data_IF_344678407476
#
_entry.id   IF_344678407476
#
_cell.length_a   1.000
_cell.length_b   1.000
_cell.length_c   1.000
_cell.angle_alpha   90.00
_cell.angle_beta   90.00
_cell.angle_gamma   90.00
#
_symmetry.space_group_name_H-M   'P 1'
#
loop_
_entity.id
_entity.type
_entity.pdbx_description
1 polymer ?
#
# COMPACT_ATOMS: atom_id res chain seq x y z
N UNK A 1 30.40 23.60 15.26
CA UNK A 1 29.32 23.86 14.22
C UNK A 1 28.14 23.09 14.19
N UNK A 2 27.09 23.55 14.04
CA UNK A 2 26.30 22.43 13.56
C UNK A 2 25.71 21.99 12.36
N UNK A 3 25.90 21.25 11.54
CA UNK A 3 26.22 21.38 10.33
C UNK A 3 25.15 21.86 9.66
N UNK A 4 25.05 22.11 8.46
CA UNK A 4 24.59 23.07 7.72
C UNK A 4 23.03 22.27 7.07
N UNK A 5 23.05 21.11 6.94
CA UNK A 5 21.78 19.99 6.82
C UNK A 5 20.56 20.31 7.92
N UNK A 6 20.97 20.62 9.19
CA UNK A 6 20.25 20.89 10.40
C UNK A 6 19.66 22.13 10.07
N UNK A 7 20.37 22.86 9.45
CA UNK A 7 19.52 24.28 8.90
C UNK A 7 18.43 24.57 8.24
N UNK A 8 18.69 23.66 7.57
CA UNK A 8 17.78 23.14 5.87
C UNK A 8 16.44 22.45 6.70
N UNK A 9 17.07 21.69 7.99
CA UNK A 9 15.61 20.81 8.12
C UNK A 9 14.86 21.50 9.03
N UNK A 10 15.70 22.73 9.51
CA UNK A 10 14.29 23.78 10.73
C UNK A 10 13.67 24.47 9.71
N UNK A 11 14.26 24.77 8.38
CA UNK A 11 13.30 25.65 7.75
C UNK A 11 12.35 24.47 7.03
N UNK A 12 12.65 23.48 6.64
CA UNK A 12 11.42 22.97 5.83
C UNK A 12 10.21 22.79 7.47
N UNK A 13 11.04 22.36 8.41
CA UNK A 13 9.52 22.02 9.61
C UNK A 13 8.82 23.67 9.40
N UNK A 14 9.65 24.53 9.43
CA UNK A 14 8.80 26.26 9.33
C UNK A 14 7.94 25.89 8.48
N UNK A 15 8.64 25.47 7.48
CA UNK A 15 7.52 25.95 6.04
C UNK A 15 6.05 24.97 6.29
N UNK A 16 6.65 23.73 6.37
CA UNK A 16 5.57 22.74 6.88
C UNK A 16 4.55 23.17 8.20
N UNK A 17 5.02 23.96 8.89
CA UNK A 17 4.15 24.54 10.19
C UNK A 17 3.34 26.03 9.56
N UNK A 18 3.68 26.50 8.68
CA UNK A 18 3.05 28.00 8.38
C UNK A 18 2.13 27.58 6.94
N UNK A 19 2.57 26.39 5.71
CA UNK A 19 1.45 26.36 5.00
C UNK A 19 0.17 25.44 5.26
N UNK A 20 -0.74 25.27 4.17
CA UNK A 20 -1.47 24.12 3.94
C UNK A 20 -0.72 23.07 2.99
N UNK A 21 -0.98 21.88 3.54
CA UNK A 21 -0.17 20.75 2.52
C UNK A 21 -1.73 20.23 1.91
N UNK A 22 -1.50 20.38 0.09
CA UNK A 22 -3.26 19.84 -0.26
C UNK A 22 -2.12 18.75 -1.52
N UNK A 23 -1.06 17.98 -1.10
CA UNK A 23 -0.35 17.02 -1.47
C UNK A 23 -1.22 15.80 -1.28
N UNK A 24 -2.12 14.91 -1.35
CA UNK A 24 -2.79 14.06 -0.70
C UNK A 24 -2.10 12.83 -0.23
N UNK A 25 -0.43 12.75 -0.62
CA UNK A 25 0.12 11.64 -0.85
C UNK A 25 1.26 12.11 0.79
N UNK A 26 1.03 13.63 1.49
CA UNK A 26 1.69 13.89 2.66
C UNK A 26 0.81 13.70 3.56
N UNK A 27 1.66 14.09 4.87
CA UNK A 27 1.07 13.63 5.52
C UNK A 27 2.27 13.94 6.87
N UNK A 28 1.35 14.71 8.23
CA UNK A 28 2.29 14.68 9.56
C UNK A 28 2.69 13.36 10.53
N UNK A 29 3.53 12.85 10.68
CA UNK A 29 3.70 11.70 11.26
C UNK A 29 3.47 12.20 13.27
N UNK A 30 3.62 11.37 14.09
CA UNK A 30 3.89 11.56 15.17
C UNK A 30 5.26 11.87 15.72
N UNK A 31 5.38 12.59 16.77
CA UNK A 31 6.76 12.35 17.24
C UNK A 31 7.44 11.12 17.93
N UNK A 32 6.89 10.12 18.18
CA UNK A 32 7.14 8.68 18.36
C UNK A 32 7.13 8.16 17.23
N UNK A 33 7.02 8.21 15.81
CA UNK A 33 7.46 7.99 14.90
C UNK A 33 8.51 8.42 14.37
N UNK A 34 8.82 9.27 14.53
CA UNK A 34 9.90 10.43 14.36
C UNK A 34 11.40 9.85 15.76
N UNK A 35 10.65 9.60 16.38
CA UNK A 35 11.83 9.14 18.02
C UNK A 35 12.35 7.87 17.31
N UNK A 36 11.67 7.21 16.88
CA UNK A 36 11.68 5.85 16.16
C UNK A 36 12.75 5.31 14.84
N UNK A 37 12.03 6.32 14.34
CA UNK A 37 13.18 6.82 12.81
C UNK A 37 14.62 6.68 13.25
N UNK A 38 14.80 7.63 14.18
CA UNK A 38 15.86 8.55 14.41
C UNK A 38 16.81 7.36 15.48
N UNK A 39 16.10 6.36 15.74
CA UNK A 39 17.17 5.61 16.77
C UNK A 39 18.06 4.55 16.20
N UNK A 40 18.97 4.14 17.45
CA UNK A 40 20.09 3.25 17.42
C UNK A 40 19.69 1.84 16.17
N UNK A 41 18.53 1.84 15.73
CA UNK A 41 18.15 0.72 14.87
C UNK A 41 18.81 0.91 13.50
N UNK A 42 19.09 1.97 13.22
CA UNK A 42 19.74 2.57 12.17
C UNK A 42 21.29 1.72 11.80
N UNK A 43 21.81 1.45 12.66
CA UNK A 43 23.02 0.80 12.73
C UNK A 43 22.90 -0.97 12.43
N UNK A 44 21.35 -1.36 12.92
CA UNK A 44 21.51 -2.63 12.74
C UNK A 44 21.25 -3.89 11.34
N UNK A 45 21.97 -4.92 11.27
CA UNK A 45 21.50 -5.77 9.77
C UNK A 45 20.88 -7.27 10.20
N UNK A 46 19.82 -7.10 9.68
CA UNK A 46 18.76 -8.26 9.83
C UNK A 46 18.14 -9.15 8.79
N UNK A 47 19.32 -9.51 7.97
CA UNK A 47 18.79 -9.84 6.55
C UNK A 47 17.87 -11.72 7.02
N UNK A 48 17.22 -11.66 6.17
CA UNK A 48 16.22 -12.77 6.57
C UNK A 48 14.61 -12.34 7.56
N UNK A 49 14.04 -13.60 8.33
CA UNK A 49 12.71 -12.98 9.12
C UNK A 49 12.92 -13.59 10.42
N UNK A 50 12.23 -12.80 10.93
CA UNK A 50 11.71 -13.70 12.39
C UNK A 50 10.43 -14.62 12.42
N UNK A 51 10.20 -16.03 13.43
CA UNK A 51 9.73 -16.91 13.13
C UNK A 51 8.16 -16.43 13.18
N UNK A 52 7.40 -16.68 12.13
CA UNK A 52 5.62 -16.72 12.56
C UNK A 52 5.16 -17.14 13.70
N UNK A 53 5.76 -18.24 14.17
CA UNK A 53 4.88 -18.84 15.18
C UNK A 53 4.46 -18.46 16.30
N UNK A 54 2.67 -18.60 16.32
CA UNK A 54 2.22 -17.89 17.13
C UNK A 54 2.16 -16.56 17.81
N UNK A 55 1.55 -15.83 16.60
CA UNK A 55 1.70 -14.59 16.23
C UNK A 55 0.08 -14.60 15.69
N UNK A 56 -0.57 -15.83 16.12
CA UNK A 56 -2.35 -15.78 15.80
C UNK A 56 -3.06 -15.46 17.45
N UNK A 57 -2.32 -15.52 18.79
CA UNK A 57 -2.75 -15.11 19.78
C UNK A 57 -2.53 -13.29 20.06
N UNK A 58 -3.14 -12.91 19.66
CA UNK A 58 -3.07 -11.48 19.73
C UNK A 58 -2.73 -11.29 21.38
N UNK A 59 -1.85 -11.01 21.57
CA UNK A 59 -1.46 -10.46 22.85
C UNK A 59 -0.11 -9.73 22.72
N UNK A 60 0.42 -8.26 22.63
CA UNK A 60 1.49 -7.64 22.49
C UNK A 60 2.88 -8.11 23.30
N UNK A 61 2.51 -8.33 25.14
CA UNK A 61 3.91 -8.18 25.64
C UNK A 61 4.26 -9.86 25.08
N UNK A 62 3.31 -10.89 25.40
CA UNK A 62 3.44 -12.39 24.75
C UNK A 62 4.61 -12.25 23.39
N UNK A 63 3.34 -11.50 22.48
CA UNK A 63 4.74 -11.29 21.17
C UNK A 63 6.01 -11.01 21.19
N UNK A 64 6.13 -9.75 22.04
CA UNK A 64 7.54 -9.01 22.21
C UNK A 64 7.93 -10.30 23.56
N UNK A 65 8.18 -10.87 23.66
CA UNK A 65 8.97 -11.57 25.02
C UNK A 65 9.09 -12.95 24.60
N UNK A 66 8.43 -13.86 23.83
CA UNK A 66 8.28 -14.93 23.06
C UNK A 66 9.61 -15.24 22.14
N UNK A 67 10.91 -15.87 23.17
CA UNK A 67 11.93 -16.70 22.41
C UNK A 67 11.43 -17.22 21.61
N UNK A 68 11.63 -17.17 20.52
CA UNK A 68 11.02 -17.75 19.08
C UNK A 68 12.50 -18.27 18.52
N UNK A 69 12.80 -19.83 17.55
CA UNK A 69 13.87 -19.68 16.46
C UNK A 69 13.38 -19.18 14.99
N UNK A 70 14.28 -18.11 14.32
CA UNK A 70 14.11 -17.26 13.76
C UNK A 70 14.79 -17.95 11.90
N UNK A 71 14.47 -16.96 10.75
CA UNK A 71 14.78 -17.79 9.88
C UNK A 71 15.83 -16.10 9.50
N UNK A 72 16.78 -15.90 10.29
CA UNK A 72 17.83 -15.40 10.26
C UNK A 72 18.96 -15.37 9.75
N UNK A 73 19.87 -15.05 8.51
CA UNK A 73 21.10 -15.43 8.06
C UNK A 73 22.31 -15.50 9.13
N UNK A 74 22.12 -15.13 10.47
CA UNK A 74 23.18 -15.06 11.36
C UNK A 74 22.53 -14.55 13.01
N UNK A 75 23.08 -14.38 14.23
CA UNK A 75 22.48 -14.01 15.14
C UNK A 75 22.72 -12.44 15.20
N UNK A 76 22.37 -12.39 16.91
CA UNK A 76 22.42 -11.14 17.51
C UNK A 76 21.00 -10.23 17.44
N UNK A 77 19.74 -11.05 16.76
CA UNK A 77 18.78 -10.41 16.16
C UNK A 77 17.15 -10.39 17.52
N UNK A 78 17.52 -10.58 18.63
CA UNK A 78 16.60 -11.15 19.61
C UNK A 78 15.21 -9.59 19.56
N UNK A 79 16.20 -8.32 19.55
CA UNK A 79 14.84 -7.25 19.99
C UNK A 79 14.68 -6.88 18.83
N UNK A 80 15.38 -6.97 17.03
CA UNK A 80 14.93 -6.52 16.43
C UNK A 80 13.77 -7.76 15.94
N UNK A 81 14.18 -9.12 16.13
CA UNK A 81 12.73 -10.12 15.74
C UNK A 81 11.62 -10.00 16.59
N UNK A 82 11.42 -9.38 17.58
CA UNK A 82 10.46 -8.85 18.72
C UNK A 82 10.18 -7.50 18.14
N UNK A 83 10.88 -6.59 17.86
CA UNK A 83 10.19 -5.15 17.08
C UNK A 83 9.60 -6.05 15.80
N UNK A 84 9.87 -6.56 15.12
CA UNK A 84 9.61 -6.85 13.47
C UNK A 84 8.29 -8.06 13.38
N UNK A 85 8.16 -8.49 14.09
CA UNK A 85 6.86 -9.41 14.57
C UNK A 85 5.65 -8.80 15.50
N UNK A 86 5.55 -7.66 16.42
CA UNK A 86 4.97 -6.62 16.82
C UNK A 86 4.41 -5.81 15.65
N UNK A 87 5.16 -5.64 14.81
CA UNK A 87 4.75 -4.72 13.69
C UNK A 87 3.77 -5.75 12.48
N UNK A 88 4.73 -6.58 12.35
CA UNK A 88 3.66 -7.60 11.16
C UNK A 88 2.55 -8.09 12.22
N UNK A 89 2.39 -8.52 13.60
CA UNK A 89 0.74 -8.87 14.12
C UNK A 89 -0.18 -8.00 14.08
N UNK A 90 0.08 -6.38 14.66
CA UNK A 90 -0.50 -4.88 14.35
C UNK A 90 -1.24 -4.93 13.09
N UNK A 91 -0.56 -4.97 12.32
CA UNK A 91 -0.32 -5.14 10.57
C UNK A 91 -1.32 -5.68 10.54
N UNK A 92 -1.43 -7.32 10.59
CA UNK A 92 -2.61 -8.13 10.32
C UNK A 92 -3.68 -7.81 11.03
N UNK A 93 -3.52 -7.30 12.04
CA UNK A 93 -4.56 -6.81 12.99
C UNK A 93 -5.62 -5.78 12.33
N UNK A 94 -4.98 -5.16 11.97
CA UNK A 94 -5.21 -3.60 11.37
C UNK A 94 -6.21 -3.90 9.70
N UNK A 95 -5.56 -4.83 9.30
CA UNK A 95 -6.19 -4.70 7.68
C UNK A 95 -6.33 -6.48 7.85
N UNK A 96 -6.92 -7.32 8.76
CA UNK A 96 -7.79 -8.69 8.92
C UNK A 96 -6.98 -9.47 7.96
N UNK A 97 -5.54 -9.62 7.84
CA UNK A 97 -4.70 -10.11 6.78
C UNK A 97 -4.02 -11.35 7.79
N UNK A 98 -3.90 -12.47 7.12
CA UNK A 98 -3.06 -13.74 7.53
C UNK A 98 -1.69 -13.33 7.70
N UNK A 99 -1.03 -12.84 6.78
CA UNK A 99 0.40 -12.30 7.23
C UNK A 99 0.89 -11.07 6.43
N UNK A 100 1.61 -9.83 6.91
CA UNK A 100 2.08 -9.19 6.15
C UNK A 100 3.71 -9.31 6.62
N UNK A 101 4.50 -8.48 5.23
CA UNK A 101 5.85 -8.17 5.11
C UNK A 101 5.80 -6.94 5.00
N UNK A 102 6.52 -6.09 6.37
CA UNK A 102 6.89 -5.01 6.62
C UNK A 102 8.16 -4.66 6.55
N UNK A 103 9.23 -5.68 5.88
CA UNK A 103 10.15 -4.78 5.24
C UNK A 103 10.04 -4.16 3.63
N UNK A 104 9.51 -4.44 2.44
CA UNK A 104 9.47 -3.28 1.58
C UNK A 104 9.52 -1.85 1.94
N UNK A 105 10.66 -1.41 1.51
CA UNK A 105 11.46 -0.21 1.56
C UNK A 105 10.18 0.97 1.01
N UNK A 106 9.61 0.68 0.15
CA UNK A 106 8.57 1.92 -0.56
C UNK A 106 7.35 0.83 -1.17
N UNK A 107 6.26 1.45 -1.43
CA UNK A 107 4.88 0.77 -1.96
C UNK A 107 5.14 0.53 -3.36
N UNK A 108 6.08 0.92 -4.30
CA UNK A 108 7.02 0.72 -5.67
C UNK A 108 7.23 -0.80 -5.05
N UNK A 109 8.45 -0.75 -4.28
CA UNK A 109 9.33 -2.09 -3.65
C UNK A 109 8.29 -3.02 -3.62
N UNK A 110 7.10 -2.88 -2.87
CA UNK A 110 6.15 -3.57 -2.66
C UNK A 110 5.35 -4.28 -3.73
N UNK A 111 5.19 -3.71 -4.82
CA UNK A 111 4.37 -3.96 -5.66
C UNK A 111 5.40 -4.76 -6.76
N UNK A 112 6.60 -4.43 -6.70
CA UNK A 112 7.41 -5.01 -7.93
C UNK A 112 7.91 -6.29 -6.99
N UNK A 113 8.13 -6.42 -5.52
CA UNK A 113 8.17 -7.76 -4.57
C UNK A 113 6.64 -8.84 -5.29
N UNK A 114 5.78 -8.06 -5.06
CA UNK A 114 4.31 -9.55 -5.40
C UNK A 114 4.26 -9.64 -6.96
N UNK A 115 4.57 -8.40 -8.10
CA UNK A 115 4.85 -9.07 -9.13
C UNK A 115 5.75 -10.06 -9.22
N UNK A 116 7.41 -10.02 -9.17
CA UNK A 116 7.69 -10.78 -8.82
C UNK A 116 7.97 -12.38 -8.14
N UNK A 117 7.06 -12.48 -7.37
CA UNK A 117 6.39 -13.16 -6.26
C UNK A 117 5.38 -14.45 -7.50
N UNK A 118 4.71 -13.71 -8.12
CA UNK A 118 3.66 -14.56 -9.14
C UNK A 118 3.91 -14.91 -10.43
N UNK A 119 4.15 -13.74 -10.98
CA UNK A 119 4.25 -13.37 -12.50
C UNK A 119 5.97 -13.93 -13.18
N UNK A 120 5.70 -14.47 -14.15
CA UNK A 120 6.91 -14.84 -14.52
C UNK A 120 7.13 -13.62 -16.14
N UNK A 121 8.22 -13.21 -16.50
CA UNK A 121 8.35 -12.47 -17.65
C UNK A 121 7.82 -12.32 -18.78
N UNK A 122 6.87 -11.52 -19.43
CA UNK A 122 5.95 -11.34 -20.19
C UNK A 122 4.92 -11.94 -20.08
N UNK A 123 4.34 -12.02 -18.62
CA UNK A 123 2.77 -12.55 -17.92
C UNK A 123 2.22 -10.97 -18.18
N UNK A 124 0.91 -11.36 -18.69
CA UNK A 124 -0.10 -9.93 -18.61
C UNK A 124 -0.66 -9.55 -17.33
N UNK A 125 -0.42 -8.70 -16.90
CA UNK A 125 -1.42 -8.14 -15.05
C UNK A 125 -2.28 -6.90 -16.21
N UNK A 126 -3.65 -6.74 -15.72
CA UNK A 126 -4.60 -6.17 -15.79
C UNK A 126 -4.46 -4.88 -14.91
N UNK A 127 -4.31 -3.85 -15.37
CA UNK A 127 -4.12 -2.52 -14.34
C UNK A 127 -4.34 -1.53 -14.95
N UNK A 128 -5.02 -0.30 -13.65
CA UNK A 128 -5.48 1.01 -14.21
C UNK A 128 -4.44 2.05 -14.93
N UNK A 129 -5.19 2.69 -15.70
CA UNK A 129 -4.07 3.14 -16.63
C UNK A 129 -3.47 4.42 -15.90
N UNK A 130 -2.44 5.11 -16.58
CA UNK A 130 -1.39 6.16 -15.32
C UNK A 130 -2.61 7.55 -15.76
N UNK A 131 -2.72 7.46 -16.87
CA UNK A 131 -3.57 8.83 -17.31
C UNK A 131 -5.14 8.74 -16.96
N UNK A 132 -5.71 7.46 -16.23
CA UNK A 132 -7.11 7.41 -15.33
C UNK A 132 -6.49 7.24 -13.84
N UNK A 133 -5.72 7.76 -13.45
CA UNK A 133 -5.26 7.86 -12.11
C UNK A 133 -4.40 6.97 -11.56
N UNK A 134 -4.33 5.86 -12.53
CA UNK A 134 -3.13 4.53 -11.69
C UNK A 134 -2.13 4.84 -11.51
N UNK A 135 -1.00 4.09 -10.44
CA UNK A 135 -0.04 5.05 -10.04
C UNK A 135 1.35 4.34 -11.29
N UNK A 136 2.53 4.85 -11.31
CA UNK A 136 3.52 4.62 -12.17
C UNK A 136 3.69 3.27 -12.16
N UNK A 137 3.99 2.20 -11.20
CA UNK A 137 4.45 1.18 -11.37
C UNK A 137 2.92 -0.22 -12.00
N UNK A 138 1.69 0.41 -11.84
CA UNK A 138 1.37 -0.24 -12.70
C UNK A 138 1.02 -0.43 -14.17
N UNK A 139 2.33 0.02 -14.52
CA UNK A 139 2.54 -0.36 -16.25
C UNK A 139 3.08 0.62 -16.91
N UNK A 140 3.29 1.79 -16.34
CA UNK A 140 3.82 2.74 -16.94
C UNK A 140 5.49 2.68 -17.81
N UNK A 141 5.76 3.13 -19.04
CA UNK A 141 6.38 2.77 -19.91
C UNK A 141 7.83 2.73 -19.49
N UNK A 142 7.96 3.84 -18.04
CA UNK A 142 9.09 4.32 -17.74
C UNK A 142 9.56 3.24 -16.77
N UNK A 143 8.53 2.57 -16.17
CA UNK A 143 9.22 1.49 -14.58
C UNK A 143 9.87 0.46 -15.17
N UNK A 144 10.14 -0.23 -14.40
CA UNK A 144 11.08 -1.48 -14.40
C UNK A 144 10.11 -2.36 -14.86
N UNK A 145 8.64 -2.32 -13.99
CA UNK A 145 8.09 -3.37 -14.51
C UNK A 145 7.23 -3.70 -15.61
N UNK A 146 7.08 -2.60 -16.30
CA UNK A 146 6.45 -2.39 -17.42
C UNK A 146 7.42 -3.18 -18.89
N UNK A 147 9.16 -3.47 -18.55
CA UNK A 147 10.13 -3.88 -19.13
C UNK A 147 10.45 -4.94 -19.03
N UNK A 148 9.21 -5.80 -17.87
CA UNK A 148 9.19 -7.44 -17.51
C UNK A 148 8.16 -7.61 -17.58
N UNK A 149 7.26 -7.34 -17.52
CA UNK A 149 5.57 -7.92 -17.67
C UNK A 149 4.67 -7.32 -18.40
N UNK A 150 3.55 -7.60 -19.47
CA UNK A 150 2.78 -7.13 -20.20
C UNK A 150 1.75 -6.22 -19.60
N UNK A 151 1.71 -5.03 -19.16
CA UNK A 151 0.64 -4.38 -18.39
C UNK A 151 -0.80 -4.27 -19.47
N UNK A 152 -2.01 -4.57 -19.66
CA UNK A 152 -3.08 -3.91 -19.72
C UNK A 152 -3.74 -2.78 -19.47
N UNK A 153 -4.04 -1.82 -20.17
CA UNK A 153 -4.89 -0.99 -18.95
C UNK A 153 -5.88 -0.90 -19.62
N UNK A 154 -6.89 -0.56 -18.00
CA UNK A 154 -8.24 -0.33 -17.94
C UNK A 154 -8.33 1.34 -17.60
N UNK A 155 -9.17 1.34 -17.97
CA UNK A 155 -9.90 3.36 -17.67
C UNK A 155 -10.81 3.49 -16.48
N UNK A 156 -11.40 4.23 -16.87
CA UNK A 156 -12.56 5.02 -15.91
C UNK A 156 -14.25 5.38 -16.75
N UNK A 157 -14.77 5.36 -16.54
CA UNK A 157 -15.93 5.97 -17.49
C UNK A 157 -16.13 7.48 -16.91
N UNK A 158 -17.00 8.00 -17.89
CA UNK A 158 -16.90 9.37 -18.26
C UNK A 158 -17.67 10.58 -16.92
N UNK A 159 -18.38 9.41 -16.03
CA UNK A 159 -18.96 9.78 -14.16
C UNK A 159 -17.96 9.68 -13.32
N UNK A 160 -15.92 9.18 -13.93
CA UNK A 160 -15.51 8.57 -13.09
C UNK A 160 -15.55 7.43 -12.01
N UNK A 161 -16.50 6.72 -12.60
CA UNK A 161 -16.28 5.33 -11.83
C UNK A 161 -15.41 4.25 -12.41
N UNK A 162 -14.92 3.05 -12.04
CA UNK A 162 -14.08 2.47 -12.89
C UNK A 162 -14.71 1.77 -14.03
N UNK A 163 -14.20 1.62 -14.63
CA UNK A 163 -15.21 0.92 -16.29
C UNK A 163 -15.46 -0.62 -16.07
N UNK A 164 -15.91 -1.44 -15.09
CA UNK A 164 -15.98 -2.95 -14.56
C UNK A 164 -16.72 -3.59 -15.62
N UNK A 165 -16.84 -2.85 -17.09
CA UNK A 165 -17.73 -3.53 -18.30
C UNK A 165 -16.18 -4.17 -18.83
N UNK A 166 -15.22 -2.77 -19.32
CA UNK A 166 -13.93 -2.93 -19.78
C UNK A 166 -12.99 -3.72 -18.76
N UNK A 167 -13.33 -3.71 -17.70
CA UNK A 167 -11.60 -4.89 -16.70
C UNK A 167 -12.69 -5.95 -17.16
N UNK A 168 -13.44 -6.39 -17.24
CA UNK A 168 -14.57 -8.39 -17.21
C UNK A 168 -13.60 -7.98 -19.05
N UNK A 169 -14.35 -7.14 -19.74
CA UNK A 169 -13.88 -7.52 -21.08
C UNK A 169 -12.26 -8.14 -21.02
N UNK A 170 -10.95 -7.64 -21.11
CA UNK A 170 -10.42 -7.39 -20.89
C UNK A 170 -9.67 -8.38 -20.36
N UNK A 171 -10.40 -8.76 -19.03
CA UNK A 171 -9.95 -10.36 -18.55
C UNK A 171 -10.56 -11.70 -19.05
N UNK A 172 -11.23 -11.43 -19.76
CA UNK A 172 -11.89 -12.49 -20.68
C UNK A 172 -11.22 -12.40 -21.96
N UNK A 173 -10.69 -11.31 -22.29
CA UNK A 173 -10.19 -11.40 -23.62
C UNK A 173 -8.44 -11.63 -23.27
N UNK A 174 -7.93 -11.45 -22.73
CA UNK A 174 -6.12 -11.67 -22.39
C UNK A 174 -6.22 -12.64 -21.44
N UNK A 175 -5.02 -13.99 -21.56
CA UNK A 175 -4.58 -14.42 -20.34
C UNK A 175 -3.76 -13.77 -19.43
N UNK A 176 -4.64 -13.09 -18.50
CA UNK A 176 -3.95 -12.53 -17.29
C UNK A 176 -3.75 -13.13 -16.16
N UNK A 177 -2.27 -12.78 -15.79
CA UNK A 177 -2.04 -13.82 -14.41
C UNK A 177 -2.49 -12.55 -13.29
N UNK A 178 -2.83 -11.69 -12.93
CA UNK A 178 -2.48 -10.72 -12.42
C UNK A 178 -3.99 -9.64 -12.48
N UNK A 179 -5.13 -9.66 -11.60
CA UNK A 179 -5.99 -8.09 -11.78
C UNK A 179 -5.22 -7.38 -10.54
N UNK A 180 -4.37 -6.14 -10.92
CA UNK A 180 -4.83 -4.95 -9.99
C UNK A 180 -5.76 -3.60 -9.73
N UNK A 181 -6.58 -3.85 -8.67
CA UNK A 181 -6.61 -2.76 -8.68
C UNK A 181 -6.16 -1.78 -7.47
N UNK A 182 -5.72 -0.38 -8.21
CA UNK A 182 -5.35 0.81 -7.09
C UNK A 182 -4.75 1.97 -8.11
N UNK A 183 -4.60 2.62 -7.34
CA UNK A 183 -4.74 4.38 -7.69
C UNK A 183 -3.84 5.35 -6.92
N UNK A 184 -3.42 6.43 -7.50
CA UNK A 184 -2.66 7.58 -7.06
C UNK A 184 -3.96 8.59 -7.34
N UNK A 185 -4.58 8.18 -8.16
CA UNK A 185 -5.93 9.56 -8.30
C UNK A 185 -7.43 9.17 -8.68
N UNK A 186 -7.87 8.62 -7.05
CA UNK A 186 -9.19 8.43 -8.07
C UNK A 186 -9.87 8.62 -6.43
N UNK A 187 -11.16 9.33 -6.47
CA UNK A 187 -11.94 9.92 -5.55
C UNK A 187 -13.42 8.77 -4.78
N UNK A 188 -13.29 7.87 -5.76
CA UNK A 188 -14.68 6.89 -5.44
C UNK A 188 -14.34 6.05 -4.53
N UNK A 189 -15.18 4.96 -4.07
CA UNK A 189 -14.65 3.09 -3.56
C UNK A 189 -14.81 2.45 -4.79
N UNK A 190 -13.91 1.36 -5.04
CA UNK A 190 -13.87 0.25 -5.48
C UNK A 190 -14.93 -0.86 -5.20
N UNK A 191 -15.96 -1.27 -6.20
CA UNK A 191 -16.74 -2.33 -5.98
C UNK A 191 -15.77 -3.37 -6.00
N UNK A 192 -15.42 -3.65 -5.01
CA UNK A 192 -14.30 -5.04 -4.68
C UNK A 192 -15.08 -6.23 -5.04
N UNK A 193 -16.77 -6.08 -4.60
CA UNK A 193 -17.15 -7.56 -4.80
C UNK A 193 -17.77 -7.79 -6.69
N UNK A 194 -17.39 -7.09 -7.15
CA UNK A 194 -18.00 -6.83 -8.72
C UNK A 194 -16.01 -7.24 -9.29
N UNK A 195 -15.23 -6.84 -8.39
CA UNK A 195 -14.09 -7.23 -8.84
C UNK A 195 -13.58 -8.31 -8.71
N UNK A 196 -14.38 -8.99 -7.64
CA UNK A 196 -13.86 -10.54 -7.41
C UNK A 196 -14.61 -11.68 -8.28
N UNK A 197 -15.72 -11.41 -8.87
CA UNK A 197 -16.44 -11.60 -9.58
C UNK A 197 -15.75 -12.01 -11.12
N UNK A 198 -14.98 -10.55 -11.45
CA UNK A 198 -14.56 -10.70 -12.66
C UNK A 198 -13.09 -11.41 -12.71
N UNK A 199 -12.43 -11.50 -12.07
CA UNK A 199 -11.60 -12.36 -11.78
C UNK A 199 -11.57 -13.81 -11.65
N UNK A 200 -12.76 -14.60 -10.82
CA UNK A 200 -13.57 -15.27 -10.73
C UNK A 200 -14.08 -15.96 -12.68
N UNK A 201 -14.75 -15.38 -13.22
CA UNK A 201 -14.96 -15.36 -14.56
C UNK A 201 -13.97 -15.56 -15.14
N UNK A 202 -12.54 -15.02 -15.31
CA UNK A 202 -11.10 -15.09 -16.09
C UNK A 202 -10.86 -16.37 -15.55
N UNK A 203 -10.79 -16.89 -14.15
CA UNK A 203 -9.98 -18.10 -13.89
C UNK A 203 -10.45 -19.50 -14.75
N UNK A 204 -11.93 -19.41 -14.52
CA UNK A 204 -12.98 -19.85 -15.21
C UNK A 204 -12.67 -20.44 -16.56
N UNK A 205 -12.24 -19.50 -17.58
CA UNK A 205 -11.66 -19.21 -18.78
C UNK A 205 -10.88 -19.64 -18.84
N UNK A 206 -9.98 -19.27 -18.31
CA UNK A 206 -8.20 -19.68 -18.56
C UNK A 206 -7.77 -21.02 -17.58
N UNK A 207 -8.31 -21.47 -16.93
CA UNK A 207 -8.03 -23.19 -16.07
C UNK A 207 -6.72 -22.64 -15.12
N UNK A 208 -6.60 -21.42 -14.44
CA UNK A 208 -5.95 -21.47 -13.78
C UNK A 208 -6.07 -20.14 -12.91
N UNK A 209 -4.87 -20.00 -11.55
CA UNK A 209 -5.02 -19.07 -10.89
C UNK A 209 -4.59 -17.85 -10.61
N UNK A 210 -5.52 -16.78 -10.75
CA UNK A 210 -5.70 -15.22 -10.92
C UNK A 210 -5.76 -14.49 -9.59
N UNK A 211 -4.40 -13.94 -9.55
CA UNK A 211 -3.92 -13.07 -8.23
C UNK A 211 -4.70 -12.17 -8.07
N UNK A 212 -5.71 -12.12 -7.09
CA UNK A 212 -6.27 -10.52 -7.24
C UNK A 212 -5.68 -9.97 -6.08
N UNK A 213 -4.67 -8.36 -6.68
CA UNK A 213 -4.34 -7.84 -5.89
C UNK A 213 -5.06 -6.41 -5.80
N UNK A 214 -4.96 -5.95 -4.61
CA UNK A 214 -5.16 -4.31 -4.47
C UNK A 214 -3.67 -3.49 -4.08
N UNK A 215 -3.78 -2.13 -4.70
CA UNK A 215 -3.06 -0.95 -4.52
C UNK A 215 -3.35 -0.10 -3.60
N UNK A 216 -3.74 -0.15 -2.25
CA UNK A 216 -4.46 0.28 -1.55
C UNK A 216 -3.60 1.65 -0.81
N UNK A 217 -2.42 2.07 -1.18
CA UNK A 217 -1.54 3.60 -0.62
C UNK A 217 -1.64 3.93 -0.35
N UNK A 218 -3.62 5.00 -1.27
CA UNK A 218 -3.63 6.02 -0.67
C UNK A 218 -4.78 6.31 0.70
N UNK A 219 -5.22 4.80 0.60
CA UNK A 219 -6.60 4.85 1.46
C UNK A 219 -6.58 3.45 2.71
N UNK A 220 -5.42 3.32 2.54
CA UNK A 220 -4.66 2.62 4.11
C UNK A 220 -5.34 2.90 5.38
N UNK A 221 -5.05 4.49 5.51
CA UNK A 221 -5.15 4.48 7.36
C UNK A 221 -6.79 4.81 7.07
N UNK A 222 -7.46 5.00 5.86
CA UNK A 222 -8.96 4.97 6.54
C UNK A 222 -9.44 3.50 6.35
N UNK A 223 -8.84 2.56 5.61
CA UNK A 223 -9.00 0.96 5.46
C UNK A 223 -9.11 0.37 7.19
N UNK A 224 -7.69 1.03 8.06
CA UNK A 224 -7.49 0.46 9.23
C UNK A 224 -8.36 1.05 10.33
N UNK A 225 -9.52 2.43 9.84
CA UNK A 225 -9.94 2.84 10.83
C UNK A 225 -11.29 2.56 10.28
N UNK A 226 -11.75 1.69 9.83
CA UNK A 226 -13.17 1.02 9.11
C UNK A 226 -13.80 2.40 8.53
N UNK A 227 -13.31 2.91 7.81
CA UNK A 227 -14.11 4.40 6.80
C UNK A 227 -14.19 3.71 5.57
N UNK A 228 -13.05 2.78 4.95
CA UNK A 228 -13.22 2.49 3.77
C UNK A 228 -13.16 0.88 3.98
N UNK A 229 -13.83 0.47 2.73
CA UNK A 229 -13.71 -1.11 2.83
C UNK A 229 -12.45 -1.44 2.56
N UNK A 230 -12.30 -2.94 3.22
CA UNK A 230 -10.83 -4.03 3.00
C UNK A 230 -11.01 -4.74 1.80
N UNK A 231 -10.61 -4.76 0.79
CA UNK A 231 -10.44 -5.31 -0.28
C UNK A 231 -10.26 -7.19 0.36
N UNK A 232 -9.20 -7.21 1.26
CA UNK A 232 -9.31 -8.70 1.86
C UNK A 232 -10.51 -9.26 2.06
N UNK A 233 -11.41 -8.40 2.70
CA UNK A 233 -12.85 -9.02 3.19
C UNK A 233 -13.53 -9.32 1.94
N UNK A 234 -13.24 -9.08 0.58
CA UNK A 234 -13.82 -9.29 -0.54
C UNK A 234 -13.00 -10.29 -1.46
N UNK A 235 -12.28 -11.04 -1.18
CA UNK A 235 -11.55 -12.19 -1.55
C UNK A 235 -9.87 -11.94 -2.38
N UNK A 236 -9.89 -10.41 -2.38
CA UNK A 236 -8.45 -10.50 -2.55
C UNK A 236 -7.71 -10.56 -1.78
N UNK A 237 -6.20 -11.70 -2.58
CA UNK A 237 -5.23 -12.27 -1.63
C UNK A 237 -4.35 -11.32 -1.31
N UNK A 238 -3.73 -10.57 -2.32
CA UNK A 238 -2.60 -9.03 -1.83
C UNK A 238 -3.19 -7.85 -1.47
N UNK A 239 -3.02 -7.19 -0.17
CA UNK A 239 -3.38 -5.87 -0.48
C UNK A 239 -1.52 -5.01 -0.22
N UNK A 240 -0.89 -4.58 -1.05
CA UNK A 240 -0.03 -3.74 -1.02
C UNK A 240 -0.36 -1.99 -0.25
N UNK A 241 0.08 -1.31 0.22
CA UNK A 241 0.34 0.03 0.44
C UNK A 241 1.82 0.54 0.72
N UNK A 242 1.44 1.85 0.59
CA UNK A 242 2.87 2.73 2.09
C UNK A 242 2.20 3.28 3.09
N UNK A 243 3.06 3.06 3.99
CA UNK A 243 2.82 3.71 5.71
C UNK A 243 2.53 5.53 5.93
N UNK A 244 2.75 6.05 4.95
CA UNK A 244 3.09 7.56 4.96
C UNK A 244 1.61 8.29 4.37
N UNK A 245 0.48 7.79 4.33
CA UNK A 245 0.05 8.67 3.51
C UNK A 245 -1.28 8.79 4.39
N UNK A 246 -2.47 8.64 4.45
CA UNK A 246 -3.31 8.23 5.54
C UNK A 246 -3.23 7.81 6.16
N UNK A 247 -2.27 6.75 6.42
CA UNK A 247 -1.82 5.97 7.55
C UNK A 247 -0.84 6.43 8.36
N UNK A 248 -0.38 7.65 8.37
CA UNK A 248 0.08 8.78 9.36
C UNK A 248 1.04 8.01 9.61
N UNK A 249 2.25 7.34 9.14
CA UNK A 249 3.51 6.67 9.47
C UNK A 249 4.50 7.18 8.66
N UNK A 250 5.86 5.89 9.10
CA UNK A 250 7.29 6.58 8.33
C UNK A 250 7.18 6.16 6.55
N UNK A 251 7.59 7.08 6.16
CA UNK A 251 7.94 6.38 4.75
C UNK A 251 8.48 5.05 4.51
N UNK A 252 7.25 4.31 3.56
CA UNK A 252 7.84 2.57 4.08
C UNK A 252 6.72 1.82 2.78
N UNK A 253 7.03 0.69 2.38
CA UNK A 253 5.89 -0.27 2.39
C UNK A 253 5.44 -1.44 2.99
N UNK A 254 4.47 -1.93 2.61
CA UNK A 254 3.71 -2.76 3.34
C UNK A 254 3.09 -4.24 2.64
N UNK A 255 3.60 -4.74 2.80
CA UNK A 255 2.45 -6.23 1.68
C UNK A 255 1.50 -6.92 2.72
N UNK A 256 0.51 -7.25 2.62
CA UNK A 256 -0.90 -7.80 3.27
C UNK A 256 -1.08 -8.57 2.36
N UNK A 257 -1.06 -9.97 2.88
CA UNK A 257 -1.99 -11.36 2.19
C UNK A 257 -2.83 -12.15 2.80
N UNK A 258 -3.21 -12.88 2.28
CA UNK A 258 -4.52 -13.60 2.25
C UNK A 258 -3.52 -15.47 2.35
N UNK A 259 -3.60 -16.11 2.95
CA UNK A 259 -3.53 -17.54 3.15
C UNK A 259 -2.55 -17.88 3.65
N UNK A 260 -1.80 -19.25 3.42
CA UNK A 260 -0.98 -19.92 4.94
C UNK A 260 0.53 -19.57 4.70
N UNK A 261 1.11 -18.83 6.17
CA UNK A 261 2.50 -18.96 6.09
C UNK A 261 3.41 -19.91 6.42
N UNK A 262 4.31 -19.95 5.56
CA UNK A 262 5.53 -21.21 5.30
C UNK A 262 6.61 -20.75 5.63
N UNK A 263 7.43 -21.71 5.70
CA UNK A 263 9.03 -21.23 6.09
C UNK A 263 9.28 -20.68 5.07
N UNK A 264 9.91 -19.40 4.68
CA UNK A 264 10.97 -18.71 3.78
C UNK A 264 11.87 -19.93 3.37
N UNK A 265 12.99 -20.41 4.18
CA UNK A 265 13.79 -21.35 3.70
C UNK A 265 13.71 -22.09 2.78
N UNK A 266 12.40 -22.81 3.22
CA UNK A 266 12.16 -23.83 2.06
C UNK A 266 11.73 -23.81 0.70
N UNK A 267 12.04 -24.53 -0.03
CA UNK A 267 11.15 -24.64 -1.58
C UNK A 267 9.75 -24.61 -1.70
N UNK A 268 9.57 -23.74 -2.36
CA UNK A 268 7.99 -23.90 -2.90
C UNK A 268 7.95 -24.51 -4.18
N UNK A 269 7.75 -26.13 -4.36
CA UNK A 269 7.49 -27.05 -5.34
C UNK A 269 6.38 -26.24 -6.41
N UNK A 270 4.98 -25.60 -6.03
CA UNK A 270 4.04 -25.08 -7.05
C UNK A 270 3.80 -23.81 -6.27
N UNK A 271 3.90 -22.64 -6.99
CA UNK A 271 2.74 -21.58 -6.64
C UNK A 271 2.00 -21.64 -6.74
N UNK A 272 0.95 -21.13 -5.52
CA UNK A 272 -0.37 -21.29 -5.68
C UNK A 272 -0.90 -20.03 -4.59
N UNK A 273 -2.30 -19.36 -5.12
CA UNK A 273 -2.61 -18.33 -4.05
C UNK A 273 -2.46 -18.62 -2.44
N UNK A 274 -2.99 -19.97 -1.86
CA UNK A 274 -2.45 -20.81 -0.68
C UNK A 274 -1.48 -20.11 0.37
N UNK A 275 -0.20 -20.42 -0.72
CA UNK A 275 1.06 -19.91 -0.41
C UNK A 275 1.93 -18.63 -0.87
N UNK A 276 0.88 -17.83 -1.25
CA UNK A 276 1.30 -16.30 -1.70
C UNK A 276 2.03 -15.92 -0.30
N UNK A 277 2.30 -16.00 0.83
CA UNK A 277 2.59 -15.20 1.86
C UNK A 277 3.81 -15.56 1.65
N UNK A 278 4.05 -16.97 1.76
CA UNK A 278 5.66 -17.36 1.80
C UNK A 278 6.50 -17.03 0.43
N UNK A 279 5.59 -16.44 -0.68
CA UNK A 279 6.10 -16.42 -2.10
C UNK A 279 6.45 -15.17 -2.20
N UNK A 280 5.58 -13.99 -1.32
CA UNK A 280 6.00 -12.66 -1.26
C UNK A 280 6.77 -12.28 -0.23
N UNK A 281 7.61 -13.34 0.63
CA UNK A 281 8.03 -13.06 1.57
C UNK A 281 9.55 -13.41 0.92
N UNK A 282 9.70 -14.32 0.41
CA UNK A 282 11.19 -14.92 -0.49
C UNK A 282 10.97 -13.61 -1.44
N UNK A 283 9.90 -13.25 -2.49
CA UNK A 283 10.48 -11.93 -3.18
C UNK A 283 10.67 -10.63 -2.63
N UNK A 284 10.48 -10.66 -1.64
CA UNK A 284 10.72 -9.05 -0.83
C UNK A 284 12.44 -9.55 -0.47
N UNK A 285 12.65 -10.33 0.34
CA UNK A 285 14.23 -10.86 0.99
C UNK A 285 13.89 -12.29 0.56
N UNK A 286 15.27 -12.84 -0.40
CA UNK A 286 16.18 -11.64 -1.26
C UNK A 286 16.10 -11.37 -2.56
N UNK A 287 14.66 -11.80 -2.69
CA UNK A 287 14.60 -11.49 -4.20
C UNK A 287 14.79 -10.21 -4.98
N UNK A 288 13.80 -9.06 -4.37
CA UNK A 288 14.38 -7.53 -4.56
C UNK A 288 14.63 -6.36 -3.99
N UNK A 289 15.19 -7.37 -2.34
CA UNK A 289 15.64 -6.81 -1.47
C UNK A 289 17.17 -6.82 -0.79
N UNK A 290 17.33 -6.79 0.28
CA UNK A 290 18.86 -7.40 0.96
C UNK A 290 18.40 -6.89 2.21
N UNK A 291 19.85 -6.51 3.10
CA UNK A 291 19.00 -6.09 4.70
C UNK A 291 17.63 -5.21 5.10
N UNK A 292 16.83 -5.38 5.87
CA UNK A 292 15.71 -4.68 6.34
C UNK A 292 16.48 -3.26 6.74
N UNK A 293 15.67 -2.34 6.69
CA UNK A 293 15.35 -0.65 7.85
C UNK A 293 14.89 -0.99 8.64
N UNK A 294 15.55 -1.66 9.84
CA UNK A 294 14.81 -1.65 11.02
C UNK A 294 14.20 -0.68 12.07
N UNK A 295 14.90 0.50 12.07
CA UNK A 295 14.39 1.47 12.61
C UNK A 295 13.25 1.94 11.68
N UNK A 296 13.14 1.95 10.07
CA UNK A 296 12.03 1.86 9.66
C UNK A 296 10.58 0.96 9.84
N UNK A 297 11.09 -0.45 10.69
CA UNK A 297 10.27 -1.39 11.01
C UNK A 297 9.95 -0.52 12.09
N UNK A 298 10.27 -0.17 13.22
CA UNK A 298 10.11 0.24 14.33
C UNK A 298 9.11 0.98 14.46
N UNK A 299 9.69 2.16 13.77
CA UNK A 299 8.59 3.01 13.33
C UNK A 299 6.87 2.90 12.49
N UNK A 300 6.86 2.00 11.83
CA UNK A 300 5.72 1.31 11.48
C UNK A 300 5.02 0.66 12.33
N UNK A 301 5.93 -0.20 13.17
CA UNK A 301 5.36 -1.11 14.89
C UNK A 301 4.81 -0.17 15.58
N UNK A 302 5.49 1.44 15.73
CA UNK A 302 4.45 2.16 16.53
C UNK A 302 3.23 3.03 15.71
N UNK A 303 3.51 3.43 14.53
CA UNK A 303 2.74 3.81 13.24
C UNK A 303 1.30 2.96 13.39
N UNK A 304 1.38 1.43 13.52
CA UNK A 304 0.13 0.38 13.85
C UNK A 304 -0.42 0.13 14.85
N UNK A 305 0.65 0.49 16.02
CA UNK A 305 -0.07 0.43 17.40
C UNK A 305 -0.90 2.20 18.01
N UNK A 306 -0.72 2.95 16.59
CA UNK A 306 -1.30 4.17 16.88
C UNK A 306 -2.75 3.66 16.30
N UNK A 307 -2.51 3.55 14.97
CA UNK A 307 -3.41 3.55 13.97
C UNK A 307 -4.89 2.01 15.08
N UNK A 308 -4.69 1.31 15.74
CA UNK A 308 -5.00 0.46 16.44
C UNK A 308 -5.77 1.39 17.75
N UNK A 309 -5.85 2.25 17.96
CA UNK A 309 -6.45 3.58 19.21
C UNK A 309 -7.45 3.66 18.73
N UNK A 310 -8.38 4.20 19.48
CA UNK A 310 -10.27 4.73 18.84
C UNK A 310 -9.61 6.00 18.35
N UNK A 311 -8.88 7.08 18.60
CA UNK A 311 -9.08 7.98 18.18
C UNK A 311 -8.36 8.43 16.77
N UNK A 312 -7.55 6.90 16.25
CA UNK A 312 -7.08 6.91 14.98
C UNK A 312 -8.59 7.13 14.03
N UNK A 313 -9.86 6.55 14.44
CA UNK A 313 -10.84 6.21 13.75
C UNK A 313 -11.70 7.80 13.57
N UNK A 314 -11.47 8.26 14.76
CA UNK A 314 -11.99 9.61 14.75
C UNK A 314 -11.26 10.31 13.63
N UNK A 315 -10.12 10.73 13.93
CA UNK A 315 -9.31 11.15 12.65
C UNK A 315 -9.55 10.96 11.47
N UNK A 316 -9.44 9.74 11.06
CA UNK A 316 -10.15 8.70 9.64
C UNK A 316 -11.45 9.63 9.22
N UNK A 317 -12.13 9.60 10.52
CA UNK A 317 -13.99 10.25 10.24
C UNK A 317 -13.66 11.87 9.68
N UNK A 318 -12.61 12.35 10.39
CA UNK A 318 -12.96 13.77 10.08
C UNK A 318 -11.98 14.14 8.89
N UNK A 319 -10.99 13.13 8.47
CA UNK A 319 -10.29 13.78 6.75
C UNK A 319 -11.30 13.48 5.78
N UNK A 320 -12.50 12.73 5.70
CA UNK A 320 -13.12 12.24 4.86
C UNK A 320 -14.45 13.37 4.88
N UNK A 321 -14.49 14.37 6.10
CA UNK A 321 -15.85 15.04 6.24
C UNK A 321 -15.20 16.34 5.90
N UNK A 322 -13.23 16.71 6.08
CA UNK A 322 -13.26 17.59 5.82
C UNK A 322 -12.93 17.44 3.98
N UNK A 323 -12.39 16.28 3.67
CA UNK A 323 -12.76 16.28 2.45
C UNK A 323 -14.11 16.81 1.33
N UNK A 324 -14.90 16.37 2.17
CA UNK A 324 -16.36 16.50 1.73
C UNK A 324 -16.90 18.16 1.56
N UNK A 325 -16.02 18.16 2.88
CA UNK A 325 -16.35 19.93 2.46
C UNK A 325 -15.65 20.52 1.84
N UNK A 326 -14.58 20.29 1.50
CA UNK A 326 -13.71 21.57 0.96
C UNK A 326 -14.52 20.96 -0.67
N UNK A 327 -14.94 19.61 -1.05
CA UNK A 327 -15.53 19.93 -2.70
C UNK A 327 -16.69 20.33 -2.81
N UNK A 328 -17.41 20.31 -1.83
CA UNK A 328 -18.49 20.97 -1.56
C UNK A 328 -18.23 22.55 -1.87
N UNK A 329 -17.21 23.02 -1.27
CA UNK A 329 -17.02 24.63 -1.66
C UNK A 329 -16.03 25.19 -2.66
N UNK A 330 -15.40 24.05 -3.15
CA UNK A 330 -15.07 24.25 -4.40
C UNK A 330 -16.08 23.97 -5.20
N UNK A 331 -17.13 23.57 -5.59
CA UNK A 331 -18.35 23.44 -6.39
C UNK A 331 -19.11 24.36 -6.63
N UNK A 332 -19.34 25.25 -5.11
CA UNK A 332 -20.00 26.25 -4.98
C UNK A 332 -18.96 27.57 -5.33
N UNK A 333 -17.67 27.59 -5.66
CA UNK A 333 -16.89 28.37 -6.36
C UNK A 333 -16.73 28.20 -7.92
N UNK A 334 -17.45 27.40 -8.56
CA UNK A 334 -17.36 27.07 -9.63
C UNK A 334 -16.55 25.89 -10.41
N UNK A 335 -15.70 25.39 -9.57
CA UNK A 335 -14.84 24.77 -10.05
C UNK A 335 -15.84 22.78 -10.29
N UNK A 336 -15.22 22.44 -11.60
CA UNK A 336 -15.70 21.23 -12.22
C UNK A 336 -14.87 19.98 -11.39
N UNK A 337 -15.53 19.35 -10.61
CA UNK A 337 -14.95 17.98 -9.54
C UNK A 337 -15.33 16.73 -10.63
N UNK A 338 -14.32 15.85 -10.89
CA UNK A 338 -13.98 14.66 -11.83
C UNK A 338 -14.92 13.66 -10.60
N UNK A 339 -16.22 12.99 -10.97
CA UNK A 339 -17.50 12.31 -10.29
C UNK A 339 -17.91 13.29 -9.65
N UNK A 340 -17.86 14.29 -9.70
CA UNK A 340 -19.29 15.04 -8.72
C UNK A 340 -19.05 15.47 -7.05
N UNK A 341 -17.69 15.00 -6.77
CA UNK A 341 -17.34 15.17 -5.45
C UNK A 341 -16.48 13.99 -4.83
N UNK A 342 -16.41 13.29 -3.62
CA UNK A 342 -15.20 12.59 -3.41
C UNK A 342 -15.55 11.60 -1.96
N UNK A 343 -15.51 10.80 -2.00
CA UNK A 343 -16.04 9.52 -1.07
C UNK A 343 -15.10 9.37 -0.14
N UNK A 344 -13.41 9.86 -0.51
CA UNK A 344 -12.39 9.39 0.28
C UNK A 344 -11.68 10.74 0.77
N UNK A 345 -10.18 10.79 0.58
CA UNK A 345 -9.53 12.35 0.93
C UNK A 345 -9.34 13.12 0.03
N UNK A 346 -9.26 12.49 -1.08
CA UNK A 346 -8.30 12.56 -2.64
C UNK A 346 -9.94 13.42 -2.99
N UNK A 347 -9.58 14.60 -3.97
CA UNK A 347 -10.66 16.02 -4.80
C UNK A 347 -9.56 16.29 -6.03
N UNK A 348 -10.03 15.52 -7.36
CA UNK A 348 -9.85 15.48 -8.17
C UNK A 348 -10.59 16.94 -9.08
N UNK A 349 -9.85 18.19 -9.61
CA UNK A 349 -10.40 19.07 -10.05
C UNK A 349 -9.69 19.13 -11.53
N UNK A 350 -11.61 19.01 -12.83
CA UNK A 350 -11.34 19.52 -14.06
C UNK A 350 -10.70 20.71 -13.93
N UNK A 351 -9.73 21.24 -14.09
CA UNK A 351 -9.15 22.62 -14.60
C UNK A 351 -9.52 23.26 -16.00
N UNK A 352 -9.35 22.02 -16.92
CA UNK A 352 -9.77 22.29 -18.47
C UNK A 352 -10.82 22.96 -18.18
N UNK A 353 -12.01 21.69 -17.93
CA UNK A 353 -13.50 21.98 -18.25
C UNK A 353 -13.72 23.06 -16.92
N UNK A 354 -13.06 23.77 -15.98
CA UNK A 354 -13.34 24.77 -14.76
C UNK A 354 -13.01 26.02 -15.58
N UNK A 355 -11.72 26.33 -16.03
CA UNK A 355 -10.95 27.42 -16.64
C UNK A 355 -10.83 27.64 -18.03
N UNK A 356 -10.80 26.50 -18.95
CA UNK A 356 -10.19 26.48 -19.93
C UNK A 356 -8.31 26.34 -19.73
N UNK A 357 -8.28 26.13 -19.02
CA UNK A 357 -6.32 26.39 -19.21
C UNK A 357 -5.71 24.93 -18.48
N UNK A 358 -4.97 24.78 -18.84
CA UNK A 358 -4.15 23.17 -18.10
C UNK A 358 -3.69 22.75 -16.89
N UNK A 359 -4.12 21.73 -16.53
CA UNK A 359 -3.62 21.32 -14.97
C UNK A 359 -2.13 22.40 -14.44
N UNK A 360 -1.22 21.80 -15.31
CA UNK A 360 0.31 22.20 -15.28
C UNK A 360 0.17 23.93 -15.32
N UNK A 361 -0.67 24.68 -15.97
CA UNK A 361 -0.27 25.70 -15.74
C UNK A 361 -0.95 26.65 -14.47
N UNK A 362 -2.33 26.19 -14.14
CA UNK A 362 -2.90 25.86 -12.76
C UNK A 362 -1.79 25.54 -11.54
N UNK A 363 -1.40 24.27 -11.38
CA UNK A 363 -0.46 24.12 -10.45
C UNK A 363 0.88 25.12 -10.57
N UNK A 364 1.19 25.88 -11.60
CA UNK A 364 2.16 27.13 -11.05
C UNK A 364 1.86 28.34 -10.93
N UNK A 365 0.77 28.64 -11.09
CA UNK A 365 0.33 30.05 -10.83
C UNK A 365 -0.01 30.57 -9.04
#
# INVERSE_FOLDING_TARGET
MKDIVFTLIDKEKERQADGLELIPSENYVSKAVLEAMGSVLTNKYSEGYPSFEGLTEWNELKIAEKKLSNYRYYGGQTNVDRIERLAIARACKLFHADHANVQPHSGANANEAVYFAWCEPGDNILAMNLGHGGHLTHGSPVTRSAKIYNFIPYGTTDEGDLDYDEIEKLALENDIKLLLIGYSAFMKIPDFERVAKIRKAAEDKWGHEILLMADMAHVAGLIAAGVHPNPLDFGFNVMTTTTHKTLRGPRGGLILTKGTVGSPLKKIEKKTLENIPTLVDKAVFPGTQGGPLEHVIAAKAVCFGEALKPNFKTYAKQIVKNAKALAKQLIENGFILQGGGTENHLILIDIKSSFNISGKFYEKA
#
